data_IF_794498704284
#
_entry.id   IF_794498704284
#
_cell.length_a   1.000
_cell.length_b   1.000
_cell.length_c   1.000
_cell.angle_alpha   90.00
_cell.angle_beta   90.00
_cell.angle_gamma   90.00
#
_symmetry.space_group_name_H-M   'P 1'
#
loop_
_entity.id
_entity.type
_entity.pdbx_description
1 polymer ?
#
# COMPACT_ATOMS: atom_id res chain seq x y z
N UNK A 1 22.27 -1.44 -9.69
CA UNK A 1 21.36 -0.84 -8.87
C UNK A 1 21.93 0.66 -7.94
N UNK A 2 20.68 1.67 -7.97
CA UNK A 2 21.58 2.62 -7.16
C UNK A 2 20.67 2.71 -5.72
N UNK A 3 20.62 2.42 -5.04
CA UNK A 3 20.20 2.46 -3.97
C UNK A 3 19.49 4.28 -3.79
N UNK A 4 17.91 4.01 -4.37
CA UNK A 4 16.91 5.38 -4.01
C UNK A 4 17.02 5.98 -2.69
N UNK A 5 16.47 5.65 -1.71
CA UNK A 5 15.74 5.75 -0.91
C UNK A 5 15.93 4.35 0.16
N UNK A 6 16.46 5.07 1.59
CA UNK A 6 16.04 4.27 2.63
C UNK A 6 14.77 4.67 3.38
N UNK A 7 13.57 3.92 3.85
CA UNK A 7 12.25 3.93 3.98
C UNK A 7 12.78 3.42 5.88
N UNK A 8 13.38 4.35 6.79
CA UNK A 8 13.80 3.76 8.09
C UNK A 8 12.76 4.34 9.14
N UNK A 9 11.45 4.66 9.19
CA UNK A 9 10.60 5.69 9.73
C UNK A 9 9.76 4.66 10.05
N UNK A 10 10.17 3.04 9.73
CA UNK A 10 9.03 2.12 10.10
C UNK A 10 8.92 1.96 11.48
N UNK A 11 7.80 2.50 12.06
CA UNK A 11 7.84 2.06 13.80
C UNK A 11 7.52 0.64 14.10
N UNK A 12 7.88 0.34 15.10
CA UNK A 12 7.97 -0.95 15.75
C UNK A 12 7.46 -0.87 17.15
N UNK A 13 6.50 -1.49 17.33
CA UNK A 13 6.22 -1.54 19.02
C UNK A 13 7.16 -2.34 19.60
N UNK A 14 7.33 -3.34 18.94
CA UNK A 14 8.41 -4.52 20.00
C UNK A 14 9.78 -4.35 19.73
N UNK A 15 10.81 -5.08 19.84
CA UNK A 15 11.97 -5.53 19.92
C UNK A 15 11.71 -6.62 18.75
N UNK A 16 11.01 -7.35 18.82
CA UNK A 16 10.33 -8.75 18.06
C UNK A 16 10.08 -8.72 17.01
N UNK A 17 9.08 -7.45 16.60
CA UNK A 17 8.50 -7.43 15.91
C UNK A 17 9.56 -8.10 14.07
N UNK A 18 8.59 -7.92 13.20
CA UNK A 18 9.20 -8.22 12.06
C UNK A 18 8.25 -8.59 10.59
N UNK A 19 9.04 -7.27 9.90
CA UNK A 19 7.97 -6.91 8.55
C UNK A 19 7.64 -8.74 7.86
N UNK A 20 6.71 -8.81 7.83
CA UNK A 20 6.20 -10.21 6.78
C UNK A 20 5.94 -9.50 5.24
N UNK A 21 6.82 -9.71 4.75
CA UNK A 21 6.97 -9.63 3.19
C UNK A 21 5.54 -10.44 2.43
N UNK A 22 5.78 -11.68 2.85
CA UNK A 22 4.61 -12.37 1.80
C UNK A 22 3.18 -11.85 1.86
N UNK A 23 2.87 -10.87 3.08
CA UNK A 23 1.88 -10.23 3.88
C UNK A 23 2.09 -8.97 3.22
N UNK A 24 3.08 -7.98 2.79
CA UNK A 24 3.30 -6.75 2.10
C UNK A 24 2.61 -6.22 0.87
N UNK A 25 2.11 -5.43 0.68
CA UNK A 25 2.10 -5.04 -0.68
C UNK A 25 2.45 -3.37 -0.80
N UNK A 26 2.91 -2.83 -2.53
CA UNK A 26 3.63 -1.56 -2.78
C UNK A 26 2.52 -1.41 -3.41
N UNK A 27 2.20 0.04 -3.44
CA UNK A 27 1.92 0.69 -4.83
C UNK A 27 2.74 0.70 -6.04
N UNK A 28 2.16 0.51 -7.06
CA UNK A 28 3.19 0.37 -8.52
C UNK A 28 2.33 1.70 -9.48
N UNK A 29 0.98 2.27 -8.80
CA UNK A 29 0.97 3.15 -9.86
C UNK A 29 2.01 4.89 -9.62
N UNK A 30 2.40 5.38 -10.12
CA UNK A 30 3.37 6.50 -10.20
C UNK A 30 2.83 7.27 -9.13
N UNK A 31 1.45 7.62 -8.93
CA UNK A 31 0.78 8.76 -8.88
C UNK A 31 0.44 8.68 -7.10
N UNK A 32 0.60 7.24 -6.87
CA UNK A 32 0.16 6.85 -5.28
C UNK A 32 1.67 6.15 -4.87
N UNK A 33 1.78 6.76 -3.79
CA UNK A 33 2.90 6.04 -3.24
C UNK A 33 2.70 5.28 -1.66
N UNK A 34 1.84 4.71 -1.87
CA UNK A 34 1.42 3.38 -0.91
C UNK A 34 2.27 2.59 0.00
N UNK A 35 2.41 2.69 0.77
CA UNK A 35 2.90 0.99 1.15
C UNK A 35 2.43 0.33 2.71
N UNK A 36 1.97 -0.60 2.19
CA UNK A 36 1.01 -1.41 3.09
C UNK A 36 2.16 -2.56 4.03
N UNK A 37 2.69 -2.42 5.18
CA UNK A 37 3.42 -3.44 5.68
C UNK A 37 2.88 -4.03 6.92
N UNK A 38 2.86 -5.42 6.78
CA UNK A 38 2.46 -6.38 7.49
C UNK A 38 3.24 -6.47 8.65
N UNK A 39 3.18 -5.92 10.02
CA UNK A 39 4.45 -5.72 11.21
C UNK A 39 3.54 -6.68 12.17
N UNK A 40 3.64 -7.39 13.03
CA UNK A 40 3.16 -8.31 13.96
C UNK A 40 1.47 -8.88 13.97
N UNK A 41 1.13 -8.20 14.38
CA UNK A 41 -0.43 -8.30 14.27
C UNK A 41 -1.33 -6.49 13.98
N UNK A 42 -0.63 -5.87 13.31
CA UNK A 42 -1.08 -4.76 12.27
C UNK A 42 -0.91 -4.82 11.19
N UNK A 43 -1.33 -3.69 10.23
CA UNK A 43 -1.52 -3.45 9.13
C UNK A 43 -0.86 -2.01 8.82
N UNK A 44 0.84 -1.28 9.15
CA UNK A 44 1.01 -0.10 8.87
C UNK A 44 1.01 0.34 7.61
N UNK A 45 0.15 1.72 6.99
CA UNK A 45 -0.06 1.70 5.64
C UNK A 45 0.36 3.64 5.80
N UNK A 46 1.58 3.20 4.67
CA UNK A 46 2.34 4.44 4.61
C UNK A 46 2.38 5.15 3.36
N UNK A 47 2.40 6.37 3.16
CA UNK A 47 2.69 7.46 2.22
C UNK A 47 4.28 7.35 2.41
N UNK A 48 5.05 6.22 1.48
CA UNK A 48 6.59 6.52 1.17
C UNK A 48 7.60 7.33 0.51
N UNK A 49 6.71 7.92 -0.31
CA UNK A 49 7.13 9.15 -0.57
C UNK A 49 7.70 10.34 0.21
N UNK A 50 6.02 10.52 0.66
CA UNK A 50 6.47 11.53 1.93
C UNK A 50 6.32 10.89 3.32
N UNK A 51 7.09 10.16 3.37
CA UNK A 51 7.73 9.43 4.95
C UNK A 51 6.67 9.45 6.13
N UNK A 52 5.23 9.18 5.48
CA UNK A 52 4.33 9.73 6.30
C UNK A 52 3.23 7.92 6.46
N UNK A 53 3.01 8.34 8.15
CA UNK A 53 2.03 6.83 8.06
C UNK A 53 0.85 7.14 8.32
N UNK A 54 0.29 7.12 7.36
CA UNK A 54 -1.27 7.13 7.19
C UNK A 54 -2.05 6.96 8.12
N UNK A 55 -2.21 5.25 8.27
CA UNK A 55 -2.65 4.66 9.33
C UNK A 55 -2.37 3.32 9.89
N UNK A 56 -3.34 2.65 10.80
CA UNK A 56 -2.92 1.53 11.26
C UNK A 56 -4.27 0.75 11.31
N UNK A 57 -4.37 -0.71 11.20
CA UNK A 57 -5.20 -1.59 11.06
C UNK A 57 -4.44 -2.92 12.23
N UNK A 58 -5.28 -2.75 13.39
CA UNK A 58 -5.17 -4.08 14.09
C UNK A 58 -5.77 -5.33 13.68
N UNK A 59 -5.54 -6.21 13.33
CA UNK A 59 -5.36 -7.37 12.12
C UNK A 59 -4.87 -8.57 13.38
N UNK A 60 -5.49 -9.85 13.24
CA UNK A 60 -5.46 -10.99 13.88
C UNK A 60 -3.77 -11.40 13.59
N UNK A 61 -3.81 -12.17 11.99
CA UNK A 61 -3.05 -12.65 11.37
C UNK A 61 -3.12 -12.16 10.11
N UNK A 62 -2.17 -11.43 9.54
CA UNK A 62 -2.92 -11.54 7.98
C UNK A 62 -1.88 -12.44 7.10
N UNK A 63 -2.31 -13.02 6.45
CA UNK A 63 -2.65 -14.30 5.52
C UNK A 63 -2.07 -13.66 4.10
N UNK A 64 -2.52 -12.99 3.54
CA UNK A 64 -2.22 -12.17 2.01
C UNK A 64 -2.62 -10.61 2.05
N UNK A 65 -2.04 -9.62 1.45
CA UNK A 65 -2.61 -8.33 1.71
C UNK A 65 -2.13 -7.73 -0.17
N UNK A 66 -3.35 -7.19 -0.29
CA UNK A 66 -3.25 -6.75 -1.96
C UNK A 66 -4.25 -5.61 -1.71
N UNK A 67 -3.24 -4.41 -2.54
CA UNK A 67 -3.57 -3.46 -2.98
C UNK A 67 -4.38 -2.91 -4.30
N UNK A 68 -5.72 -2.57 -4.68
CA UNK A 68 -6.55 -2.48 -6.29
C UNK A 68 -5.76 -0.83 -5.51
N UNK A 69 -4.77 -0.11 -6.61
CA UNK A 69 -4.00 0.90 -6.59
C UNK A 69 -4.65 1.91 -7.08
N UNK A 70 -4.98 1.71 -8.31
CA UNK A 70 -6.42 2.79 -8.86
C UNK A 70 -7.44 3.35 -7.98
N UNK A 71 -8.35 2.20 -7.57
CA UNK A 71 -9.61 1.96 -6.06
C UNK A 71 -8.61 3.21 -4.77
N UNK A 72 -7.75 2.86 -4.56
CA UNK A 72 -6.95 3.08 -3.56
C UNK A 72 -7.59 2.11 -2.23
N UNK A 73 -7.89 0.55 -2.30
CA UNK A 73 -8.76 0.10 -1.81
C UNK A 73 -7.78 -1.49 -1.13
N UNK A 74 -7.40 -1.45 0.07
CA UNK A 74 -6.85 -2.53 0.77
C UNK A 74 -7.78 -3.81 1.21
N UNK A 75 -6.85 -4.67 0.81
CA UNK A 75 -7.78 -6.19 0.13
C UNK A 75 -6.88 -6.69 1.28
N UNK A 76 -7.75 -7.43 2.81
CA UNK A 76 -6.89 -7.97 3.47
C UNK A 76 -7.27 -9.68 3.75
N UNK A 77 -6.50 -10.76 3.55
CA UNK A 77 -7.05 -12.15 4.00
C UNK A 77 -6.16 -12.39 4.89
N UNK A 78 -7.17 -13.04 6.12
CA UNK A 78 -6.74 -13.30 7.48
C UNK A 78 -6.65 -14.67 7.95
N UNK A 79 -5.34 -15.05 8.45
CA UNK A 79 -5.26 -16.43 8.79
C UNK A 79 -6.30 -16.98 9.41
N UNK A 80 -7.24 -18.18 9.22
CA UNK A 80 -8.02 -18.12 10.20
C UNK A 80 -9.62 -18.65 9.67
N UNK A 81 -9.80 -17.20 8.56
CA UNK A 81 -10.77 -17.08 7.98
C UNK A 81 -10.77 -17.36 5.95
N UNK A 82 -10.32 -18.52 5.74
CA UNK A 82 -9.81 -18.99 4.16
C UNK A 82 -11.08 -18.05 3.19
N UNK A 83 -12.22 -17.89 3.68
CA UNK A 83 -13.15 -17.64 2.62
C UNK A 83 -13.90 -15.98 3.28
N UNK A 84 -12.45 -15.30 3.85
CA UNK A 84 -13.43 -14.05 4.00
C UNK A 84 -12.09 -13.15 3.21
N UNK A 85 -12.64 -12.11 2.53
CA UNK A 85 -11.79 -11.03 2.11
C UNK A 85 -11.85 -9.58 2.81
N UNK A 86 -11.36 -8.79 3.74
CA UNK A 86 -11.86 -7.85 4.59
C UNK A 86 -11.18 -6.84 3.22
N UNK A 87 -11.84 -5.15 2.93
CA UNK A 87 -11.72 -4.20 1.82
C UNK A 87 -11.87 -2.78 2.90
N UNK A 88 -10.53 -2.30 2.96
CA UNK A 88 -11.14 -0.78 3.64
C UNK A 88 -10.74 0.39 2.53
N UNK A 89 -11.21 1.44 2.57
CA UNK A 89 -10.60 2.62 1.82
C UNK A 89 -9.64 3.49 2.21
N UNK A 90 -8.22 3.59 1.56
CA UNK A 90 -7.27 3.73 2.03
C UNK A 90 -7.54 5.38 2.77
N UNK A 91 -8.36 6.31 1.54
CA UNK A 91 -8.65 7.31 1.57
C UNK A 91 -9.44 7.55 2.70
N UNK A 92 -10.33 7.10 3.24
CA UNK A 92 -11.40 6.95 4.46
C UNK A 92 -10.96 6.61 5.75
N UNK A 93 -9.89 5.68 5.72
CA UNK A 93 -9.23 5.27 6.61
C UNK A 93 -8.08 6.27 7.75
N UNK A 94 -7.47 7.40 5.95
CA UNK A 94 -6.46 7.69 6.63
C UNK A 94 -6.79 9.54 6.89
N UNK A 95 -8.48 9.71 6.31
CA UNK A 95 -8.90 10.98 7.11
C UNK A 95 -9.36 10.42 8.40
N UNK A 96 -9.86 9.45 8.78
CA UNK A 96 -10.23 8.75 10.25
C UNK A 96 -9.17 8.60 11.19
N UNK A 97 -7.88 8.40 10.79
CA UNK A 97 -7.04 7.93 11.65
C UNK A 97 -5.94 10.00 11.83
N UNK A 98 -6.19 10.97 10.75
CA UNK A 98 -6.06 11.98 10.78
C UNK A 98 -6.74 12.54 11.80
N UNK A 99 -8.05 12.70 11.67
CA UNK A 99 -9.00 13.45 12.94
C UNK A 99 -8.56 12.75 14.29
N UNK A 100 -8.51 11.56 14.55
CA UNK A 100 -8.44 10.96 15.57
C UNK A 100 -6.64 11.40 16.05
N UNK A 101 -5.58 11.83 15.44
CA UNK A 101 -4.85 12.50 15.74
C UNK A 101 -5.16 13.71 16.28
N UNK A 102 -5.66 14.75 15.33
CA UNK A 102 -5.51 16.19 16.06
C UNK A 102 -6.77 15.71 16.73
N UNK A 103 -8.08 15.26 16.94
CA UNK A 103 -8.33 14.82 18.42
C UNK A 103 -7.67 14.76 19.74
N UNK A 104 -6.75 13.53 19.79
CA UNK A 104 -5.93 13.77 20.72
C UNK A 104 -4.80 14.72 21.24
N UNK A 105 -4.24 15.53 20.28
CA UNK A 105 -3.82 16.64 20.19
C UNK A 105 -4.05 17.73 21.10
N UNK A 106 -5.70 17.84 20.82
CA UNK A 106 -6.52 19.07 20.93
C UNK A 106 -6.51 18.95 22.58
N UNK A 107 -6.98 17.35 23.03
CA UNK A 107 -6.73 16.40 24.28
C UNK A 107 -5.92 17.32 25.07
N UNK A 108 -4.65 16.55 24.80
CA UNK A 108 -3.60 16.47 25.33
C UNK A 108 -3.80 18.30 25.75
N UNK A 109 -3.41 18.96 24.68
CA UNK A 109 -3.31 20.56 24.90
C UNK A 109 -4.35 20.97 25.83
N UNK A 110 -5.28 20.45 25.78
CA UNK A 110 -6.13 20.64 26.73
C UNK A 110 -6.44 20.78 28.17
N UNK A 111 -5.75 19.28 28.33
CA UNK A 111 -4.97 19.27 29.60
C UNK A 111 -3.74 19.42 30.02
N UNK A 112 -3.31 20.09 28.68
CA UNK A 112 -1.88 20.99 29.45
C UNK A 112 -2.14 21.98 30.14
N UNK A 113 -2.93 22.92 29.29
CA UNK A 113 -4.13 24.08 29.68
C UNK A 113 -4.43 23.42 31.08
N UNK A 114 -5.05 23.05 31.41
CA UNK A 114 -6.01 22.60 32.57
C UNK A 114 -4.99 22.87 34.11
N UNK A 115 -3.45 22.12 33.50
CA UNK A 115 -2.56 21.54 34.41
C UNK A 115 -1.82 22.86 35.12
N UNK A 116 -1.87 23.76 33.60
CA UNK A 116 -1.10 25.20 33.94
C UNK A 116 -1.76 25.92 34.99
N UNK A 117 -2.91 25.92 34.74
CA UNK A 117 -4.27 26.98 35.35
C UNK A 117 -4.27 26.23 36.85
N UNK A 118 -3.88 24.83 37.02
CA UNK A 118 -3.95 24.42 38.31
C UNK A 118 -2.61 24.72 39.30
N UNK A 119 -1.57 24.47 38.31
CA UNK A 119 -0.78 25.26 39.08
C UNK A 119 0.00 26.81 39.72
N UNK A 120 -0.98 27.62 38.81
CA UNK A 120 -1.69 29.07 39.01
C UNK A 120 -2.11 29.12 40.22
N UNK A 121 -3.10 28.20 40.00
CA UNK A 121 -3.91 28.24 41.25
C UNK A 121 -3.28 28.37 42.57
N UNK A 122 -3.06 27.23 42.53
CA UNK A 122 -1.51 26.63 43.71
C UNK A 122 -0.82 27.64 44.43
N UNK A 123 -0.25 28.22 43.08
CA UNK A 123 0.67 29.67 43.36
C UNK A 123 0.27 30.34 43.80
N UNK A 124 -0.74 30.84 43.48
CA UNK A 124 -1.73 32.02 44.08
C UNK A 124 -2.51 31.91 45.43
N UNK A 125 -2.75 30.43 45.52
CA UNK A 125 -3.06 30.21 47.27
C UNK A 125 -1.66 30.11 47.93
N UNK A 126 -0.94 29.54 47.94
CA UNK A 126 -0.05 29.98 48.37
C UNK A 126 0.49 31.47 48.70
N UNK A 127 0.43 32.26 47.98
CA UNK A 127 0.63 33.72 48.27
C UNK A 127 -0.10 34.11 49.34
N UNK A 128 -1.46 33.97 48.94
CA UNK A 128 -2.64 34.50 49.65
C UNK A 128 -2.45 33.92 51.48
N UNK A 129 -1.63 32.54 51.39
CA UNK A 129 -1.23 31.91 52.90
C UNK A 129 -0.57 32.68 53.50
N UNK A 130 0.55 33.06 52.47
CA UNK A 130 1.95 33.78 52.92
C UNK A 130 1.24 35.28 53.45
N UNK A 131 0.55 35.81 52.64
CA UNK A 131 0.39 37.23 53.28
C UNK A 131 -1.10 36.98 54.26
N UNK A 132 -1.55 36.11 54.37
CA UNK A 132 -2.90 35.80 55.75
C UNK A 132 -1.92 35.77 57.25
N UNK A 133 -0.68 34.69 57.16
CA UNK A 133 0.37 34.86 57.61
C UNK A 133 1.32 36.36 58.30
N UNK A 134 1.40 36.55 57.15
CA UNK A 134 2.07 38.00 57.70
C UNK A 134 0.97 39.45 58.36
N UNK A 135 -0.33 38.50 57.60
CA UNK A 135 -1.31 39.59 58.43
C UNK A 135 -1.04 39.48 59.76
N UNK A 136 -1.49 38.07 60.19
CA UNK A 136 -1.58 37.55 61.53
C UNK A 136 -0.64 37.52 62.62
N UNK A 137 0.43 38.11 62.09
CA UNK A 137 1.12 38.43 63.16
C UNK A 137 1.03 39.48 64.42
N UNK A 138 0.61 39.00 65.34
CA UNK A 138 0.51 40.20 66.25
C UNK A 138 2.07 40.64 66.70
N UNK A 139 2.25 42.11 66.79
CA UNK A 139 3.45 42.85 67.36
C UNK A 139 4.00 42.40 68.76
N UNK A 140 3.68 40.96 69.21
CA UNK A 140 4.06 40.48 70.48
C UNK A 140 5.53 39.93 70.44
N UNK A 141 5.77 40.48 71.06
CA UNK A 141 7.60 40.01 71.51
C UNK A 141 7.13 39.55 72.81
N UNK A 142 6.95 37.83 73.02
CA UNK A 142 7.37 37.23 74.32
C UNK A 142 8.07 36.05 73.80
N UNK A 143 9.32 36.43 74.55
CA UNK A 143 9.94 35.29 74.60
C UNK A 143 9.60 33.86 75.15
N UNK A 144 9.81 32.76 74.57
CA UNK A 144 9.44 31.59 75.09
C UNK A 144 10.40 30.51 74.22
N UNK A 145 10.65 29.30 75.30
CA UNK A 145 11.16 28.20 74.69
C UNK A 145 11.06 27.25 73.81
N UNK A 146 11.87 26.32 73.07
CA UNK A 146 11.06 25.53 72.36
C UNK A 146 10.46 24.22 73.14
N UNK A 147 9.67 23.00 72.45
CA UNK A 147 9.88 21.87 72.04
C UNK A 147 9.16 21.27 71.17
N UNK A 148 10.04 19.85 70.82
CA UNK A 148 9.22 18.81 70.30
C UNK A 148 9.44 18.58 69.18
N UNK A 149 10.04 17.47 68.42
CA UNK A 149 10.07 16.56 67.45
C UNK A 149 8.39 15.99 66.94
N UNK A 150 7.56 16.31 65.95
CA UNK A 150 6.78 14.47 65.60
C UNK A 150 6.18 14.74 64.60
N UNK A 151 6.32 14.17 63.54
CA UNK A 151 5.62 13.82 62.73
C UNK A 151 5.76 13.29 60.82
N UNK A 152 5.52 12.54 60.80
CA UNK A 152 5.92 11.32 59.14
C UNK A 152 4.38 11.65 58.24
N UNK A 153 4.73 12.70 57.28
CA UNK A 153 3.23 12.64 56.35
C UNK A 153 3.86 12.24 54.89
N UNK A 154 2.58 10.87 53.95
CA UNK A 154 2.77 10.14 53.78
C UNK A 154 3.13 11.11 52.22
N UNK A 155 4.16 10.43 51.15
CA UNK A 155 4.11 10.91 49.83
C UNK A 155 2.97 10.34 48.69
N UNK A 156 2.23 10.96 48.51
CA UNK A 156 0.94 10.99 47.58
C UNK A 156 1.36 10.38 46.13
N UNK A 157 1.10 9.02 46.29
CA UNK A 157 1.44 8.51 44.55
C UNK A 157 -0.21 8.33 43.69
N UNK A 158 -0.31 9.70 43.25
CA UNK A 158 -1.84 9.77 42.25
C UNK A 158 -0.76 9.88 40.66
N UNK A 159 -0.09 8.63 40.21
CA UNK A 159 -0.12 8.57 38.83
C UNK A 159 -0.27 7.65 37.80
N UNK A 160 -1.14 6.72 38.39
CA UNK A 160 -0.82 5.39 38.07
C UNK A 160 -2.76 4.74 36.89
N UNK A 161 -3.87 5.97 37.39
CA UNK A 161 -5.14 5.33 37.42
C UNK A 161 -5.91 6.12 35.72
N UNK A 162 -4.94 6.77 34.97
CA UNK A 162 -5.82 7.74 34.22
C UNK A 162 -5.43 7.74 32.51
N UNK A 163 -4.61 6.59 32.34
CA UNK A 163 -3.97 5.82 31.04
C UNK A 163 -5.32 4.80 30.48
N UNK A 164 -5.78 4.06 31.59
CA UNK A 164 -6.65 3.35 31.09
C UNK A 164 -8.21 3.75 30.67
N UNK A 165 -8.67 5.28 30.74
CA UNK A 165 -9.47 5.48 30.08
C UNK A 165 -9.80 5.95 28.87
N UNK A 166 -8.43 6.62 28.33
CA UNK A 166 -8.36 6.68 26.87
C UNK A 166 -8.26 5.51 26.29
N UNK A 167 -7.90 4.49 26.56
CA UNK A 167 -6.95 3.24 26.02
C UNK A 167 -8.81 2.41 24.88
N UNK A 168 -9.76 2.83 26.07
CA UNK A 168 -10.93 2.07 25.78
C UNK A 168 -12.36 2.89 24.72
N UNK A 169 -11.94 4.33 24.62
CA UNK A 169 -12.92 5.00 23.44
C UNK A 169 -12.45 4.80 21.76
N UNK A 170 -10.77 4.06 22.39
CA UNK A 170 -10.79 3.92 20.67
C UNK A 170 -11.14 2.38 20.09
N UNK A 171 -11.70 1.43 20.82
CA UNK A 171 -11.54 0.12 20.50
C UNK A 171 -13.62 -0.35 19.84
N UNK A 172 -14.69 0.97 20.23
CA UNK A 172 -15.56 0.85 19.93
C UNK A 172 -15.81 1.77 18.68
N UNK A 173 -14.97 2.70 18.27
CA UNK A 173 -15.21 3.45 16.58
C UNK A 173 -14.44 2.71 15.63
N UNK A 174 -13.94 1.59 15.82
CA UNK A 174 -13.26 0.50 14.97
C UNK A 174 -14.32 -0.07 14.46
N UNK A 175 -15.94 -0.13 14.68
CA UNK A 175 -16.79 -0.71 13.48
C UNK A 175 -16.79 0.22 12.16
N UNK A 176 -15.41 -0.06 12.03
CA UNK A 176 -14.86 0.64 10.41
C UNK A 176 -15.91 0.40 9.28
N UNK A 177 -15.87 1.29 7.90
CA UNK A 177 -16.04 1.33 6.88
C UNK A 177 -15.16 0.43 6.40
N UNK A 178 -15.53 -1.04 6.30
CA UNK A 178 -14.66 -2.34 6.42
C UNK A 178 -15.83 -2.86 5.61
N UNK A 179 -15.56 -3.51 4.23
CA UNK A 179 -15.95 -4.42 3.41
C UNK A 179 -16.01 -5.59 3.50
N UNK A 180 -17.00 -6.71 4.17
CA UNK A 180 -16.47 -7.87 4.21
C UNK A 180 -17.18 -8.56 3.24
N UNK A 181 -16.53 -9.65 2.49
CA UNK A 181 -16.63 -10.25 1.51
C UNK A 181 -16.69 -11.16 1.28
N UNK A 182 -17.38 -12.30 1.52
CA UNK A 182 -17.65 -13.79 2.31
C UNK A 182 -17.73 -14.86 0.80
N UNK A 183 -16.98 -15.66 0.67
CA UNK A 183 -16.82 -16.73 -0.32
C UNK A 183 -17.52 -17.78 -0.37
N UNK A 184 -18.62 -18.43 -1.02
CA UNK A 184 -19.27 -19.95 -0.89
C UNK A 184 -18.09 -20.94 -0.42
N UNK A 185 -16.61 -20.99 -1.29
CA UNK A 185 -15.45 -21.88 -1.18
C UNK A 185 -14.60 -21.56 -0.47
N UNK A 186 -13.47 -22.02 0.04
CA UNK A 186 -12.30 -21.73 0.40
C UNK A 186 -11.59 -20.70 -0.67
N UNK A 187 -10.60 -19.64 -0.71
CA UNK A 187 -9.74 -19.07 -1.83
C UNK A 187 -8.66 -20.12 -1.65
N UNK A 188 -8.16 -20.76 -2.98
CA UNK A 188 -6.74 -21.00 -2.96
C UNK A 188 -6.07 -20.03 -3.14
N UNK A 189 -6.01 -19.28 -4.02
CA UNK A 189 -5.44 -17.85 -4.56
C UNK A 189 -6.45 -16.20 -5.09
N UNK A 190 -5.92 -15.37 -4.35
CA UNK A 190 -6.75 -14.28 -5.06
C UNK A 190 -6.00 -13.78 -5.82
N UNK A 191 -6.26 -12.63 -7.10
CA UNK A 191 -5.56 -12.62 -8.26
C UNK A 191 -6.18 -11.13 -8.65
N UNK A 192 -5.70 -9.94 -8.64
CA UNK A 192 -5.66 -8.73 -8.74
C UNK A 192 -5.32 -8.18 -10.17
N UNK A 193 -6.39 -7.59 -10.78
CA UNK A 193 -5.40 -6.92 -12.30
C UNK A 193 -4.45 -6.10 -11.77
N UNK A 194 -4.13 -5.98 -12.84
CA UNK A 194 -2.50 -5.25 -12.95
C UNK A 194 -2.76 -3.62 -12.90
N UNK A 195 -1.88 -2.97 -12.05
CA UNK A 195 -2.22 -1.54 -11.75
C UNK A 195 -2.16 -0.84 -13.06
N UNK A 196 -1.68 -1.40 -13.91
CA UNK A 196 -2.48 -0.22 -15.33
C UNK A 196 -3.39 -0.19 -16.01
N UNK A 197 -4.44 -1.57 -15.49
CA UNK A 197 -5.76 -1.72 -15.28
C UNK A 197 -6.38 -0.24 -15.14
N UNK A 198 -7.34 -0.36 -15.76
CA UNK A 198 -8.17 0.85 -15.55
C UNK A 198 -9.46 0.43 -14.54
N UNK A 199 -9.29 -0.60 -13.89
CA UNK A 199 -10.34 -1.30 -12.99
C UNK A 199 -9.80 -1.66 -11.92
N UNK A 200 -10.68 -1.42 -10.81
CA UNK A 200 -10.12 -2.59 -9.67
C UNK A 200 -10.79 -4.27 -9.93
N UNK A 201 -10.57 -4.74 -10.95
CA UNK A 201 -11.10 -6.20 -10.51
C UNK A 201 -10.30 -7.03 -9.69
N UNK A 202 -11.11 -7.57 -9.72
CA UNK A 202 -10.04 -9.18 -8.85
C UNK A 202 -10.95 -10.74 -9.14
N UNK A 203 -10.05 -11.33 -8.71
CA UNK A 203 -10.16 -13.18 -9.18
C UNK A 203 -10.50 -13.98 -8.26
N UNK A 204 -11.22 -14.34 -6.84
CA UNK A 204 -11.25 -15.32 -6.65
C UNK A 204 -11.08 -16.83 -7.01
N UNK A 205 -9.64 -17.44 -6.60
CA UNK A 205 -9.35 -18.89 -7.17
C UNK A 205 -9.84 -20.03 -6.22
N UNK A 206 -11.02 -20.55 -6.41
CA UNK A 206 -11.05 -21.82 -6.08
C UNK A 206 -10.35 -23.07 -6.24
N UNK A 207 -10.71 -23.90 -6.22
CA UNK A 207 -10.88 -25.52 -6.15
C UNK A 207 -11.88 -26.13 -7.90
N UNK A 208 -13.12 -25.23 -7.26
CA UNK A 208 -14.19 -25.83 -8.53
C UNK A 208 -14.10 -24.74 -9.19
N UNK A 209 -14.38 -23.18 -8.68
CA UNK A 209 -14.21 -22.13 -10.03
C UNK A 209 -13.55 -21.28 -9.69
N UNK A 210 -13.14 -20.07 -10.77
CA UNK A 210 -13.08 -18.91 -10.39
C UNK A 210 -14.50 -17.89 -10.06
N UNK A 211 -13.94 -16.63 -9.50
CA UNK A 211 -14.78 -15.89 -9.46
C UNK A 211 -14.48 -14.42 -9.69
N UNK A 212 -14.74 -13.49 -10.51
CA UNK A 212 -14.59 -11.98 -10.74
C UNK A 212 -15.42 -11.17 -10.39
N UNK A 213 -14.80 -10.47 -9.05
CA UNK A 213 -15.28 -9.28 -8.88
C UNK A 213 -14.64 -7.81 -9.23
N UNK A 214 -15.67 -6.77 -9.18
CA UNK A 214 -15.28 -5.69 -9.60
C UNK A 214 -15.38 -4.92 -8.28
N UNK A 215 -14.72 -4.10 -7.81
CA UNK A 215 -14.50 -3.13 -6.61
C UNK A 215 -14.37 -2.10 -6.80
N UNK A 216 -14.59 -0.67 -6.70
CA UNK A 216 -14.58 0.59 -6.02
C UNK A 216 -14.83 1.11 -5.22
N UNK A 217 -14.34 2.17 -5.08
CA UNK A 217 -14.58 3.09 -3.98
C UNK A 217 -15.35 4.44 -4.20
N UNK A 218 -16.26 5.26 -4.52
CA UNK A 218 -17.31 6.06 -4.43
C UNK A 218 -17.00 6.81 -3.67
N UNK A 219 -17.16 8.04 -3.99
CA UNK A 219 -16.98 9.83 -3.04
C UNK A 219 -18.56 10.33 -3.32
N UNK A 220 -19.45 10.28 -2.36
CA UNK A 220 -20.45 10.87 -2.61
C UNK A 220 -19.91 12.04 -2.51
N UNK A 221 -20.01 13.12 -3.62
CA UNK A 221 -19.77 14.79 -3.62
C UNK A 221 -20.72 14.94 -2.63
N UNK A 222 -20.85 15.62 -1.52
CA UNK A 222 -22.00 16.15 -1.15
C UNK A 222 -22.20 17.50 -1.65
N UNK A 223 -23.40 17.45 -2.45
CA UNK A 223 -24.02 18.94 -3.02
C UNK A 223 -23.68 19.95 -1.99
N UNK A 224 -23.34 21.02 -1.86
CA UNK A 224 -22.91 22.15 -1.07
C UNK A 224 -24.53 22.61 -1.45
N UNK A 225 -24.81 22.38 -0.59
CA UNK A 225 -26.37 23.25 -0.74
C UNK A 225 -25.64 24.52 -0.14
N UNK A 226 -26.32 25.44 -0.90
CA UNK A 226 -26.07 26.70 -1.19
C UNK A 226 -26.90 27.23 0.08
N UNK A 227 -26.56 27.14 1.51
CA UNK A 227 -27.92 28.00 2.51
C UNK A 227 -27.10 29.16 2.70
N UNK A 228 -27.47 30.18 1.71
CA UNK A 228 -27.30 31.27 2.18
C UNK A 228 -27.08 31.56 3.96
N UNK A 229 -25.96 31.85 4.71
CA UNK A 229 -26.14 32.20 6.08
C UNK A 229 -26.24 33.65 5.95
N UNK A 230 -27.32 33.74 6.46
CA UNK A 230 -28.00 35.00 7.09
C UNK A 230 -27.08 35.46 8.16
N UNK A 231 -26.30 36.61 7.39
CA UNK A 231 -25.28 37.21 8.67
C UNK A 231 -26.04 37.85 9.54
N UNK A 232 -26.57 37.41 10.92
CA UNK A 232 -27.15 38.08 12.03
C UNK A 232 -26.44 38.32 12.86
N UNK A 233 -25.45 39.34 13.31
CA UNK A 233 -25.10 40.50 14.40
C UNK A 233 -23.85 39.68 14.88
N UNK A 234 -22.97 40.77 15.12
CA UNK A 234 -21.25 40.07 15.88
C UNK A 234 -21.31 39.96 17.43
N UNK A 235 -21.33 39.24 17.40
CA UNK A 235 -21.14 38.64 18.80
C UNK A 235 -19.85 37.23 18.76
N UNK A 236 -19.14 38.45 19.82
CA UNK A 236 -17.79 37.22 20.44
C UNK A 236 -17.08 36.07 19.76
N UNK A 237 -16.07 36.73 19.13
CA UNK A 237 -15.40 35.59 18.17
C UNK A 237 -14.67 34.08 19.26
N UNK A 238 -15.70 33.36 19.54
CA UNK A 238 -15.62 31.86 19.44
C UNK A 238 -14.52 31.22 18.18
N UNK A 239 -13.61 31.02 18.44
CA UNK A 239 -13.32 29.64 17.28
C UNK A 239 -13.93 28.54 17.34
N UNK A 240 -14.99 28.77 16.80
CA UNK A 240 -15.77 28.24 16.29
C UNK A 240 -15.03 26.70 15.22
N UNK A 241 -14.23 25.73 15.88
CA UNK A 241 -13.51 25.24 14.49
C UNK A 241 -14.35 24.20 13.97
N UNK A 242 -15.02 24.82 12.78
CA UNK A 242 -15.86 24.20 11.56
C UNK A 242 -15.07 22.90 11.04
N UNK A 243 -16.28 21.78 12.47
CA UNK A 243 -15.55 20.34 11.99
C UNK A 243 -15.78 20.14 10.49
N UNK A 244 -14.98 19.52 9.47
CA UNK A 244 -14.80 19.27 8.71
C UNK A 244 -15.83 17.72 8.29
N UNK A 245 -16.89 17.66 8.21
CA UNK A 245 -16.93 16.01 7.76
C UNK A 245 -16.54 15.18 6.81
N UNK A 246 -16.46 14.06 7.53
CA UNK A 246 -15.43 13.04 7.32
C UNK A 246 -16.27 12.98 5.54
N UNK A 247 -15.55 12.46 4.31
CA UNK A 247 -15.90 12.62 2.86
C UNK A 247 -16.77 11.12 3.03
N UNK A 248 -17.95 11.39 2.68
CA UNK A 248 -18.87 10.24 2.37
C UNK A 248 -17.92 9.30 1.51
N UNK A 249 -17.95 8.46 1.94
CA UNK A 249 -17.08 7.04 0.83
C UNK A 249 -17.54 6.06 0.94
N UNK A 250 -17.95 4.70 -0.17
CA UNK A 250 -18.89 3.65 -0.04
C UNK A 250 -17.97 3.00 -0.43
N UNK A 251 -17.55 2.06 -0.40
CA UNK A 251 -17.04 0.62 -1.06
C UNK A 251 -18.03 -0.06 -0.89
N UNK A 252 -17.99 -0.60 -2.68
CA UNK A 252 -19.11 -1.43 -3.43
C UNK A 252 -17.86 -2.73 -3.66
N UNK A 253 -18.39 -3.90 -4.19
CA UNK A 253 -17.97 -5.16 -4.82
C UNK A 253 -18.81 -5.99 -4.88
N UNK A 254 -18.62 -5.71 -6.48
CA UNK A 254 -20.42 -6.39 -7.47
C UNK A 254 -19.27 -8.17 -8.43
N UNK A 255 -20.28 -9.18 -7.64
CA UNK A 255 -19.53 -10.13 -8.60
C UNK A 255 -20.35 -9.79 -10.08
N UNK A 256 -19.00 -9.81 -11.29
CA UNK A 256 -19.30 -9.75 -12.13
C UNK A 256 -19.64 -11.20 -13.20
N UNK A 257 -18.40 -11.94 -12.97
CA UNK A 257 -18.67 -13.53 -13.45
C UNK A 257 -18.02 -14.29 -12.60
N UNK A 258 -18.71 -15.63 -12.39
CA UNK A 258 -18.22 -16.57 -11.96
C UNK A 258 -18.85 -18.23 -12.67
N UNK A 259 -17.22 -18.92 -12.94
CA UNK A 259 -17.69 -20.07 -13.82
C UNK A 259 -17.07 -21.49 -12.67
N UNK A 260 -17.73 -22.39 -12.78
CA UNK A 260 -16.98 -23.27 -12.61
C UNK A 260 -16.56 -24.51 -13.59
N UNK A 261 -15.28 -24.64 -12.92
CA UNK A 261 -14.48 -25.91 -14.24
C UNK A 261 -15.04 -26.83 -14.43
N UNK A 262 -16.12 -27.43 -14.13
CA UNK A 262 -16.96 -28.73 -14.61
C UNK A 262 -18.13 -28.60 -15.72
N UNK A 263 -18.21 -27.08 -15.96
CA UNK A 263 -19.04 -26.48 -16.92
C UNK A 263 -17.98 -26.51 -18.45
N UNK A 264 -16.75 -26.70 -18.14
CA UNK A 264 -16.13 -26.40 -19.41
C UNK A 264 -15.99 -27.62 -20.16
N UNK A 265 -16.21 -27.97 -21.69
CA UNK A 265 -16.40 -29.08 -22.00
C UNK A 265 -15.12 -30.05 -22.24
N UNK A 266 -13.96 -29.45 -22.10
CA UNK A 266 -13.20 -30.22 -21.79
C UNK A 266 -11.86 -30.42 -20.77
N UNK A 267 -11.76 -31.75 -20.29
CA UNK A 267 -11.07 -31.29 -18.98
C UNK A 267 -9.77 -30.20 -19.08
N UNK A 268 -9.67 -29.66 -18.50
CA UNK A 268 -8.45 -28.60 -18.34
C UNK A 268 -7.58 -28.56 -17.15
N UNK A 269 -7.54 -29.74 -16.25
CA UNK A 269 -7.29 -29.64 -15.33
C UNK A 269 -7.41 -28.95 -14.10
N UNK A 270 -6.66 -28.79 -13.02
CA UNK A 270 -6.83 -28.12 -12.09
C UNK A 270 -6.41 -26.76 -12.27
N UNK A 271 -6.81 -25.83 -11.96
CA UNK A 271 -6.24 -24.26 -12.47
C UNK A 271 -5.20 -24.24 -11.24
N UNK A 272 -4.79 -24.09 -11.58
CA UNK A 272 -3.35 -23.02 -10.73
C UNK A 272 -3.12 -21.67 -10.85
N UNK A 273 -2.86 -21.19 -11.85
CA UNK A 273 -2.80 -19.75 -11.39
C UNK A 273 -3.82 -18.95 -13.16
N UNK A 274 -3.82 -17.66 -12.74
CA UNK A 274 -4.36 -17.26 -13.71
C UNK A 274 -4.29 -15.49 -14.00
N UNK A 275 -3.94 -14.87 -15.28
CA UNK A 275 -3.89 -13.87 -15.51
C UNK A 275 -4.76 -13.11 -16.27
N UNK A 276 -5.08 -11.53 -16.43
CA UNK A 276 -5.65 -11.17 -17.26
C UNK A 276 -4.56 -9.50 -18.34
N UNK A 277 -5.60 -9.68 -19.35
CA UNK A 277 -4.70 -8.23 -19.97
C UNK A 277 -5.23 -6.71 -19.58
N UNK A 278 -4.98 -5.90 -19.49
CA UNK A 278 -4.92 -4.51 -19.40
C UNK A 278 -6.51 -3.86 -18.81
N UNK A 279 -7.15 -4.45 -20.62
CA UNK A 279 -8.77 -3.92 -20.60
C UNK A 279 -9.28 -5.06 -20.24
N UNK A 280 -8.96 -5.93 -19.24
CA UNK A 280 -9.83 -7.33 -18.39
C UNK A 280 -10.68 -7.47 -19.42
N UNK A 281 -10.57 -7.78 -20.52
CA UNK A 281 -11.31 -8.67 -21.81
C UNK A 281 -11.04 -10.29 -21.74
N UNK A 282 -9.84 -10.20 -22.13
CA UNK A 282 -9.24 -11.58 -22.22
C UNK A 282 -8.61 -11.90 -20.76
N UNK A 283 -8.60 -13.44 -20.59
CA UNK A 283 -8.13 -14.02 -19.51
C UNK A 283 -7.49 -15.06 -19.85
N UNK A 284 -6.45 -15.47 -19.22
CA UNK A 284 -5.53 -16.63 -19.49
C UNK A 284 -5.33 -17.90 -18.52
N UNK A 285 -5.76 -18.90 -18.36
CA UNK A 285 -5.45 -19.67 -16.78
C UNK A 285 -4.56 -20.66 -17.32
N UNK A 286 -3.87 -20.99 -16.55
CA UNK A 286 -2.63 -22.23 -16.33
C UNK A 286 -3.27 -23.41 -15.26
N UNK A 287 -2.55 -24.75 -15.78
CA UNK A 287 -3.25 -25.82 -15.02
C UNK A 287 -2.43 -26.61 -14.37
N UNK A 288 -2.86 -27.28 -13.71
CA UNK A 288 -1.66 -28.74 -13.44
C UNK A 288 -1.73 -29.89 -14.49
N UNK A 289 -2.26 -29.81 -15.50
CA UNK A 289 -2.07 -30.56 -16.28
C UNK A 289 -1.49 -29.86 -17.71
N UNK A 290 -0.94 -28.89 -17.24
CA UNK A 290 0.20 -28.03 -18.27
C UNK A 290 -0.56 -27.78 -19.42
N UNK A 291 -2.00 -27.80 -19.48
CA UNK A 291 -2.79 -26.24 -20.39
C UNK A 291 -2.92 -24.72 -19.93
N UNK A 292 -2.55 -24.14 -20.79
CA UNK A 292 -2.69 -22.99 -21.20
C UNK A 292 -4.17 -22.52 -21.92
N UNK A 293 -4.85 -22.21 -21.45
CA UNK A 293 -6.65 -22.02 -21.96
C UNK A 293 -6.86 -20.25 -21.87
N UNK A 294 -7.81 -19.84 -22.68
CA UNK A 294 -8.23 -18.36 -22.78
C UNK A 294 -9.56 -18.36 -23.01
N UNK A 295 -9.60 -17.47 -22.20
CA UNK A 295 -11.47 -16.66 -21.69
C UNK A 295 -11.38 -15.54 -22.70
N UNK A 296 -12.68 -15.48 -22.77
CA UNK A 296 -13.28 -13.87 -23.23
C UNK A 296 -14.07 -13.51 -21.84
N UNK A 297 -13.64 -13.12 -21.46
CA UNK A 297 -14.03 -12.11 -20.12
C UNK A 297 -15.81 -11.46 -20.56
N UNK A 298 -16.03 -10.81 -21.43
CA UNK A 298 -16.98 -9.71 -21.57
C UNK A 298 -17.88 -10.62 -22.08
N UNK A 299 -17.76 -11.82 -22.99
CA UNK A 299 -18.89 -13.11 -23.75
C UNK A 299 -18.60 -13.81 -22.52
N UNK A 300 -17.96 -14.02 -21.56
CA UNK A 300 -18.10 -15.02 -20.36
C UNK A 300 -17.95 -16.62 -21.03
N UNK A 301 -16.77 -16.38 -21.93
CA UNK A 301 -16.70 -17.92 -23.03
C UNK A 301 -15.57 -18.41 -22.67
N UNK A 302 -15.33 -20.17 -22.65
CA UNK A 302 -14.38 -20.23 -22.97
C UNK A 302 -13.44 -19.61 -24.37
N UNK A 303 -12.55 -19.65 -24.85
CA UNK A 303 -12.28 -19.47 -26.24
C UNK A 303 -11.60 -21.42 -26.46
N UNK A 304 -10.33 -21.31 -26.12
CA UNK A 304 -10.10 -22.58 -26.84
C UNK A 304 -8.76 -22.63 -25.42
N UNK A 305 -8.00 -23.83 -26.34
CA UNK A 305 -6.44 -24.27 -25.45
C UNK A 305 -5.85 -23.72 -26.19
N UNK A 306 -4.47 -23.14 -25.40
CA UNK A 306 -3.50 -22.65 -26.76
C UNK A 306 -2.47 -23.61 -26.40
N UNK A 307 -2.04 -24.12 -25.56
CA UNK A 307 -0.51 -25.15 -25.30
C UNK A 307 -1.49 -25.55 -24.35
N UNK A 308 -1.12 -26.98 -24.37
CA UNK A 308 -1.08 -27.92 -23.23
C UNK A 308 0.25 -28.57 -23.45
N UNK A 309 1.42 -28.90 -22.48
CA UNK A 309 2.45 -29.72 -22.09
C UNK A 309 1.67 -31.35 -20.99
N UNK A 310 1.64 -32.04 -21.55
CA UNK A 310 1.25 -33.29 -20.39
C UNK A 310 2.12 -33.14 -19.23
N UNK A 311 3.85 -33.31 -19.53
CA UNK A 311 4.69 -33.66 -18.73
C UNK A 311 4.66 -32.42 -17.64
N UNK A 312 4.31 -31.41 -17.59
CA UNK A 312 4.56 -30.15 -16.76
C UNK A 312 3.30 -29.47 -16.27
N UNK A 313 3.17 -29.12 -15.15
CA UNK A 313 2.60 -28.14 -14.39
C UNK A 313 2.74 -26.37 -14.92
N UNK A 314 1.84 -25.77 -15.42
CA UNK A 314 1.91 -24.33 -15.57
C UNK A 314 1.55 -23.84 -14.18
N UNK A 315 2.83 -23.35 -13.28
CA UNK A 315 2.86 -22.59 -12.23
C UNK A 315 2.32 -21.25 -11.82
N UNK A 316 3.06 -20.27 -13.22
CA UNK A 316 2.53 -18.91 -13.02
C UNK A 316 2.55 -18.65 -14.51
N UNK A 317 1.54 -17.90 -15.15
CA UNK A 317 0.96 -16.93 -15.89
C UNK A 317 1.41 -15.71 -15.99
N UNK A 318 1.61 -14.71 -17.38
CA UNK A 318 1.98 -13.74 -17.36
C UNK A 318 1.29 -13.36 -18.69
N UNK A 319 0.17 -12.40 -18.83
CA UNK A 319 0.02 -12.50 -20.30
C UNK A 319 0.82 -11.25 -20.74
N UNK A 320 0.81 -11.05 -22.06
CA UNK A 320 2.03 -9.39 -22.42
C UNK A 320 1.00 -8.25 -22.95
N UNK A 321 0.71 -7.37 -22.41
CA UNK A 321 -0.35 -6.15 -22.38
C UNK A 321 -0.41 -5.59 -23.79
N UNK A 322 0.93 -5.17 -24.08
CA UNK A 322 1.27 -4.52 -25.92
C UNK A 322 0.40 -5.16 -26.89
N UNK A 323 0.10 -5.78 -26.64
CA UNK A 323 -0.44 -7.04 -27.87
C UNK A 323 -1.74 -7.46 -27.23
N UNK A 324 -1.70 -8.68 -25.80
CA UNK A 324 -2.48 -9.55 -25.57
C UNK A 324 -2.37 -10.79 -26.31
N UNK A 325 -1.31 -10.81 -27.23
CA UNK A 325 -1.31 -11.68 -28.17
C UNK A 325 -0.07 -12.90 -27.84
N UNK A 326 0.69 -12.38 -26.09
CA UNK A 326 1.53 -13.04 -25.92
C UNK A 326 1.41 -13.56 -24.83
N UNK A 327 1.80 -14.42 -24.03
CA UNK A 327 2.05 -14.76 -22.65
C UNK A 327 3.87 -15.01 -22.32
N UNK A 328 3.97 -14.95 -21.04
CA UNK A 328 5.04 -16.01 -20.16
C UNK A 328 4.49 -16.63 -19.68
N UNK A 329 5.05 -18.08 -19.78
CA UNK A 329 4.66 -19.57 -19.05
C UNK A 329 5.63 -19.56 -17.93
N UNK A 330 5.30 -19.94 -16.58
CA UNK A 330 6.82 -20.75 -16.13
C UNK A 330 5.97 -22.03 -15.59
N UNK A 331 6.54 -23.12 -16.02
CA UNK A 331 6.25 -24.39 -15.84
C UNK A 331 6.71 -24.98 -14.45
N UNK A 332 6.74 -26.60 -13.64
CA UNK A 332 7.02 -27.23 -13.30
C UNK A 332 8.92 -27.23 -13.77
N UNK A 333 9.17 -27.00 -14.88
CA UNK A 333 10.33 -27.18 -15.55
C UNK A 333 11.18 -25.95 -15.06
N UNK A 334 12.23 -25.90 -14.99
CA UNK A 334 13.45 -24.79 -14.82
C UNK A 334 13.26 -23.53 -15.86
N UNK A 335 12.59 -23.96 -17.22
CA UNK A 335 12.19 -23.12 -18.24
C UNK A 335 11.12 -22.00 -17.93
N UNK A 336 11.24 -21.20 -18.55
CA UNK A 336 10.50 -19.90 -18.71
C UNK A 336 10.20 -19.73 -20.26
N UNK A 337 8.26 -20.53 -20.55
CA UNK A 337 8.00 -20.09 -21.91
C UNK A 337 7.51 -19.01 -22.10
N UNK A 338 7.58 -18.67 -23.77
CA UNK A 338 7.06 -17.06 -24.43
C UNK A 338 5.94 -18.11 -25.01
N UNK A 339 5.05 -18.13 -25.13
CA UNK A 339 3.81 -18.48 -25.94
C UNK A 339 3.37 -16.96 -27.12
N UNK A 340 2.84 -17.78 -27.90
CA UNK A 340 1.69 -17.00 -29.24
C UNK A 340 0.26 -17.33 -28.98
N UNK A 341 -0.84 -16.33 -28.36
CA UNK A 341 -1.83 -16.58 -28.06
C UNK A 341 -2.56 -16.90 -29.17
N UNK A 342 -2.06 -16.31 -30.71
CA UNK A 342 -2.92 -16.41 -31.75
C UNK A 342 -2.90 -17.45 -32.41
N UNK A 343 -1.14 -17.64 -32.73
CA UNK A 343 -1.25 -19.16 -33.04
C UNK A 343 -0.67 -19.99 -32.23
N UNK A 344 -0.89 -20.40 -31.46
CA UNK A 344 -0.73 -21.72 -30.41
C UNK A 344 0.49 -21.43 -30.21
N UNK A 345 1.94 -20.94 -30.85
CA UNK A 345 3.18 -21.27 -31.58
C UNK A 345 3.51 -20.80 -30.12
N UNK A 346 4.47 -21.61 -30.00
CA UNK A 346 5.57 -21.68 -28.60
C UNK A 346 6.85 -21.55 -28.97
N UNK A 347 7.53 -20.43 -28.69
CA UNK A 347 8.79 -19.84 -28.75
C UNK A 347 9.61 -20.05 -27.20
N UNK A 348 9.91 -21.53 -27.21
CA UNK A 348 11.02 -21.60 -25.87
C UNK A 348 12.65 -21.09 -26.38
N UNK A 349 13.35 -20.57 -25.71
CA UNK A 349 13.57 -20.74 -23.97
C UNK A 349 14.47 -20.02 -23.77
N UNK A 350 13.78 -19.29 -22.56
CA UNK A 350 14.57 -18.52 -21.85
C UNK A 350 15.35 -19.58 -19.99
N UNK A 351 16.30 -20.38 -21.11
CA UNK A 351 16.82 -21.28 -20.36
C UNK A 351 17.96 -20.27 -19.07
N UNK A 352 17.40 -20.79 -18.04
CA UNK A 352 17.72 -20.07 -16.72
C UNK A 352 19.66 -20.05 -16.94
N UNK A 353 20.74 -20.71 -17.88
CA UNK A 353 21.62 -20.75 -17.08
C UNK A 353 22.59 -21.39 -16.12
N UNK A 354 21.88 -22.72 -16.00
CA UNK A 354 22.03 -23.14 -14.54
C UNK A 354 21.25 -22.40 -13.30
N UNK A 355 20.41 -21.66 -13.15
CA UNK A 355 19.32 -21.37 -12.16
C UNK A 355 18.51 -22.81 -11.85
N UNK A 356 17.78 -21.84 -10.40
CA UNK A 356 17.12 -22.94 -10.41
C UNK A 356 15.40 -22.89 -10.95
N UNK A 357 14.13 -23.43 -10.25
CA UNK A 357 13.28 -23.66 -10.60
C UNK A 357 12.69 -21.72 -10.46
N UNK A 358 12.02 -21.19 -11.68
CA UNK A 358 11.55 -20.13 -11.49
C UNK A 358 10.60 -20.41 -10.97
N UNK A 359 9.95 -19.17 -9.26
CA UNK A 359 9.37 -19.19 -8.38
C UNK A 359 8.04 -17.96 -8.91
N UNK A 360 8.74 -17.52 -9.13
CA UNK A 360 8.12 -15.86 -9.52
C UNK A 360 8.43 -14.74 -10.72
N UNK A 361 7.57 -14.27 -11.55
CA UNK A 361 7.97 -13.62 -12.67
C UNK A 361 7.10 -12.44 -12.83
N UNK A 362 7.88 -11.24 -12.80
CA UNK A 362 7.22 -10.04 -12.79
C UNK A 362 7.66 -9.52 -14.43
N UNK A 363 7.40 -8.71 -15.04
CA UNK A 363 7.28 -7.82 -16.22
C UNK A 363 7.15 -6.68 -16.34
N UNK A 364 8.26 -5.95 -16.93
CA UNK A 364 7.94 -4.28 -16.58
C UNK A 364 7.18 -3.66 -17.70
N UNK A 365 6.17 -2.46 -17.86
CA UNK A 365 5.02 -2.50 -18.51
C UNK A 365 5.59 -2.23 -20.18
N UNK A 366 6.89 -1.74 -20.25
CA UNK A 366 7.19 -1.89 -21.64
C UNK A 366 7.49 -3.18 -22.25
N UNK A 367 7.46 -3.95 -21.93
CA UNK A 367 7.19 -5.45 -21.92
C UNK A 367 8.61 -5.75 -22.66
N UNK A 368 9.89 -5.02 -22.39
CA UNK A 368 10.88 -5.21 -22.85
C UNK A 368 12.05 -5.84 -22.19
N UNK A 369 11.51 -6.35 -21.05
CA UNK A 369 12.55 -6.81 -19.51
C UNK A 369 11.55 -7.60 -18.30
N UNK A 370 11.58 -8.39 -18.24
CA UNK A 370 11.51 -9.82 -17.88
C UNK A 370 12.15 -10.16 -16.15
N UNK A 371 12.07 -9.81 -15.16
CA UNK A 371 12.31 -10.54 -13.82
C UNK A 371 12.23 -11.65 -13.58
N UNK A 372 12.64 -12.56 -13.35
CA UNK A 372 12.46 -14.33 -12.38
C UNK A 372 12.88 -14.28 -11.54
N UNK A 373 12.37 -14.53 -10.53
CA UNK A 373 13.18 -15.37 -8.89
C UNK A 373 13.10 -16.80 -9.13
N UNK A 374 14.32 -17.45 -8.52
CA UNK A 374 14.38 -18.64 -8.48
C UNK A 374 14.82 -19.30 -7.46
N UNK A 375 14.54 -20.50 -7.03
CA UNK A 375 14.58 -21.02 -5.82
C UNK A 375 16.01 -21.48 -5.29
N UNK A 376 17.10 -20.91 -6.05
CA UNK A 376 18.56 -21.31 -6.05
C UNK A 376 18.56 -19.49 -5.31
N UNK A 377 17.66 -18.57 -5.11
CA UNK A 377 17.94 -17.26 -4.28
C UNK A 377 19.00 -16.31 -5.32
N UNK A 378 18.64 -16.86 -7.22
CA UNK A 378 19.31 -15.97 -7.91
C UNK A 378 17.85 -15.44 -8.45
N UNK A 379 17.98 -13.94 -9.07
CA UNK A 379 17.42 -12.97 -9.66
C UNK A 379 17.73 -13.05 -11.10
N UNK A 380 16.78 -13.36 -12.05
CA UNK A 380 17.34 -13.20 -13.51
C UNK A 380 16.81 -12.15 -14.32
N UNK A 381 17.10 -11.25 -14.79
CA UNK A 381 16.44 -10.36 -15.60
C UNK A 381 17.19 -10.72 -17.20
N UNK A 382 15.90 -10.56 -18.26
CA UNK A 382 15.71 -11.27 -19.44
C UNK A 382 15.20 -9.86 -20.65
N UNK A 383 15.69 -10.22 -21.73
CA UNK A 383 14.85 -9.36 -22.62
C UNK A 383 13.73 -9.93 -23.07
N UNK A 384 12.78 -9.92 -23.15
CA UNK A 384 11.60 -10.61 -23.82
C UNK A 384 11.90 -10.43 -25.38
N UNK A 385 11.78 -9.69 -26.17
CA UNK A 385 12.50 -9.75 -27.35
C UNK A 385 13.16 -10.70 -28.12
N UNK A 386 14.13 -10.57 -27.05
CA UNK A 386 15.42 -11.38 -27.94
C UNK A 386 15.30 -12.90 -27.36
N UNK A 387 14.92 -13.31 -26.02
CA UNK A 387 14.84 -14.41 -25.37
C UNK A 387 16.29 -15.01 -24.72
N UNK A 388 16.51 -13.38 -24.32
CA UNK A 388 18.17 -13.73 -23.73
C UNK A 388 18.17 -13.42 -22.47
N UNK A 389 18.96 -13.58 -21.34
CA UNK A 389 19.52 -13.69 -19.85
C UNK A 389 20.14 -12.70 -20.04
N UNK A 390 20.02 -11.45 -19.71
CA UNK A 390 20.99 -9.93 -19.65
C UNK A 390 21.66 -10.47 -18.56
N UNK A 391 21.14 -10.91 -17.78
CA UNK A 391 21.72 -10.69 -15.71
C UNK A 391 21.15 -11.81 -15.27
N UNK A 392 22.00 -12.17 -14.03
CA UNK A 392 21.60 -13.42 -13.50
C UNK A 392 22.81 -12.52 -11.83
N UNK A 393 21.81 -12.54 -10.82
CA UNK A 393 22.22 -11.90 -9.11
C UNK A 393 21.73 -12.68 -8.62
N UNK A 394 23.05 -13.22 -7.74
CA UNK A 394 23.16 -14.45 -7.10
C UNK A 394 23.28 -13.82 -5.36
N UNK A 395 22.62 -14.85 -4.79
CA UNK A 395 22.93 -14.36 -3.23
C UNK A 395 22.06 -13.10 -2.61
N UNK A 396 20.51 -13.23 -3.23
CA UNK A 396 19.61 -12.51 -2.98
C UNK A 396 19.00 -12.84 -2.12
N UNK A 397 18.59 -12.67 -1.02
CA UNK A 397 17.51 -13.16 -0.08
C UNK A 397 16.31 -13.04 -0.40
N UNK A 398 15.77 -13.30 -1.69
CA UNK A 398 14.17 -13.11 -2.52
C UNK A 398 13.04 -12.94 -1.25
N UNK A 399 13.29 -14.41 0.13
CA UNK A 399 12.13 -14.43 0.75
C UNK A 399 11.47 -12.81 1.56
N UNK A 400 12.55 -11.80 1.38
CA UNK A 400 12.46 -10.39 1.79
C UNK A 400 12.71 -9.58 0.73
N UNK A 401 12.67 -10.16 -0.41
CA UNK A 401 12.62 -8.49 -2.04
C UNK A 401 11.11 -9.08 -2.34
N UNK A 402 10.57 -7.83 -2.52
CA UNK A 402 9.19 -7.29 -3.16
C UNK A 402 9.67 -6.62 -4.49
N UNK A 403 9.28 -7.00 -5.95
CA UNK A 403 9.40 -6.30 -6.61
C UNK A 403 8.16 -5.41 -7.57
N UNK A 404 8.58 -4.41 -7.63
CA UNK A 404 6.56 -3.61 -7.43
C UNK A 404 6.39 -4.01 -9.11
N UNK A 405 5.17 -4.26 -9.75
CA UNK A 405 4.67 -4.26 -11.07
C UNK A 405 5.17 -3.89 -12.34
N UNK A 406 5.51 -2.56 -11.82
CA UNK A 406 6.18 -1.66 -12.73
C UNK A 406 7.61 -2.77 -13.15
N UNK A 407 8.01 -3.29 -12.36
CA UNK A 407 9.88 -3.23 -12.47
C UNK A 407 10.47 -2.60 -12.24
N UNK A 408 9.88 -1.09 -11.46
CA UNK A 408 11.05 0.02 -11.50
C UNK A 408 11.70 -0.39 -10.31
N UNK A 409 11.69 -0.69 -9.09
CA UNK A 409 11.78 -0.56 -7.51
C UNK A 409 11.72 -2.11 -7.59
N UNK A 410 12.65 -2.46 -6.71
CA UNK A 410 12.82 -3.92 -6.17
C UNK A 410 13.59 -3.14 -4.75
N UNK A 411 12.54 -3.65 -4.06
CA UNK A 411 12.18 -2.92 -2.68
C UNK A 411 12.56 -4.47 -1.68
N UNK A 412 14.08 -4.11 -0.50
CA UNK A 412 14.15 -5.19 0.32
C UNK A 412 14.28 -4.87 1.84
N UNK A 413 14.03 -6.09 2.76
CA UNK A 413 14.50 -5.74 3.94
C UNK A 413 14.92 -6.57 4.09
N UNK A 414 16.16 -5.27 4.64
CA UNK A 414 17.73 -5.63 5.22
C UNK A 414 16.97 -6.69 6.32
N UNK A 415 17.61 -8.20 7.19
CA UNK A 415 16.71 -9.03 8.25
C UNK A 415 18.01 -8.00 9.35
N UNK A 416 19.13 -6.82 9.59
CA UNK A 416 19.62 -6.29 10.55
C UNK A 416 18.83 -4.93 10.65
N UNK A 417 18.63 -4.31 9.21
CA UNK A 417 18.31 -2.74 9.59
C UNK A 417 16.54 -2.47 9.80
N UNK A 418 15.86 -2.98 10.07
CA UNK A 418 14.51 -2.84 10.67
C UNK A 418 13.95 -1.84 9.41
N UNK A 419 14.54 -1.60 8.19
CA UNK A 419 14.02 -0.65 7.13
C UNK A 419 14.05 -1.45 6.10
N UNK A 420 13.09 -0.89 5.38
CA UNK A 420 12.93 -1.06 4.09
C UNK A 420 14.01 -0.35 2.87
N UNK A 421 15.18 -0.94 1.89
CA UNK A 421 16.21 -0.84 1.40
C UNK A 421 14.90 -0.26 -0.26
N UNK A 422 14.89 1.29 -0.79
CA UNK A 422 14.62 1.11 -2.39
C UNK A 422 15.83 0.87 -3.35
N UNK A 423 15.53 0.17 -4.12
CA UNK A 423 16.66 0.25 -5.49
C UNK A 423 15.73 0.41 -6.27
N UNK A 424 16.36 1.85 -6.87
CA UNK A 424 15.78 2.10 -8.41
C UNK A 424 16.59 1.21 -9.41
N UNK A 425 15.46 -0.04 -10.22
CA UNK A 425 16.02 -0.53 -11.76
C UNK A 425 15.84 0.23 -12.85
N UNK A 426 17.06 1.04 -12.96
CA UNK A 426 17.30 1.64 -14.15
C UNK A 426 17.67 0.34 -15.24
N UNK A 427 16.82 0.02 -16.03
CA UNK A 427 17.24 -0.71 -17.45
C UNK A 427 17.98 0.05 -18.92
N UNK A 428 17.24 1.66 -18.50
CA UNK A 428 17.93 2.25 -19.93
C UNK A 428 19.09 2.48 -20.29
N UNK A 429 20.41 1.89 -19.20
CA UNK A 429 21.76 2.15 -19.43
C UNK A 429 22.54 1.03 -20.10
N UNK A 430 21.60 0.18 -20.94
CA UNK A 430 22.32 -0.65 -22.08
C UNK A 430 21.64 -1.03 -23.25
N UNK A 431 21.44 0.61 -23.88
CA UNK A 431 21.83 0.59 -25.61
C UNK A 431 21.62 2.20 -25.86
N UNK A 432 23.28 2.97 -25.31
CA UNK A 432 23.63 3.91 -25.97
C UNK A 432 25.06 3.81 -25.53
N UNK A 433 25.78 3.68 -26.23
CA UNK A 433 27.19 4.26 -26.15
C UNK A 433 26.64 5.69 -26.18
N UNK A 434 27.06 5.84 -24.95
CA UNK A 434 27.45 7.70 -24.65
C UNK A 434 29.20 7.51 -25.60
N UNK A 435 28.60 8.36 -27.00
CA UNK A 435 30.12 8.78 -27.26
C UNK A 435 29.87 10.40 -26.87
N UNK A 436 31.73 10.28 -26.34
CA UNK A 436 31.95 11.53 -25.52
C UNK A 436 31.11 12.83 -26.39
N UNK A 437 30.24 13.55 -26.15
CA UNK A 437 30.46 14.73 -27.17
C UNK A 437 31.46 15.75 -26.96
N UNK A 438 31.58 15.94 -28.23
CA UNK A 438 32.60 16.69 -29.08
C UNK A 438 33.44 17.72 -27.38
N UNK A 439 34.29 18.16 -27.64
CA UNK A 439 34.24 19.46 -26.67
C UNK A 439 34.05 20.31 -27.39
N UNK A 440 32.93 21.34 -26.17
CA UNK A 440 32.23 22.52 -26.87
C UNK A 440 33.32 23.08 -27.13
N UNK A 441 33.37 23.34 -28.49
CA UNK A 441 33.80 25.15 -28.59
C UNK A 441 33.12 26.16 -28.35
N UNK A 442 33.55 26.81 -27.82
CA UNK A 442 33.11 28.23 -26.74
C UNK A 442 32.12 28.46 -27.94
N UNK A 443 30.94 28.63 -28.21
CA UNK A 443 30.11 30.13 -29.43
C UNK A 443 30.12 30.88 -28.63
N UNK A 444 30.75 31.96 -29.53
CA UNK A 444 30.68 33.55 -29.62
C UNK A 444 29.66 34.45 -29.06
N UNK A 445 30.01 34.40 -28.16
CA UNK A 445 29.19 35.82 -27.25
C UNK A 445 27.96 36.17 -28.29
N UNK A 446 27.18 36.21 -28.52
CA UNK A 446 26.08 37.16 -29.20
C UNK A 446 25.31 37.98 -28.34
N UNK A 447 25.57 39.50 -28.24
CA UNK A 447 25.21 39.94 -27.60
C UNK A 447 23.41 39.72 -27.99
N UNK A 448 22.31 39.72 -26.97
CA UNK A 448 21.01 39.68 -27.39
C UNK A 448 20.43 41.12 -26.90
N UNK A 449 19.93 41.75 -28.45
CA UNK A 449 19.29 42.89 -27.58
C UNK A 449 17.68 42.38 -27.17
N UNK A 450 17.21 43.01 -26.34
CA UNK A 450 16.15 42.45 -25.80
C UNK A 450 14.83 43.55 -26.16
N UNK A 451 14.31 42.54 -26.52
CA UNK A 451 12.73 42.64 -27.11
C UNK A 451 11.93 42.35 -26.60
N UNK A 452 11.42 43.88 -26.29
CA UNK A 452 10.07 43.79 -25.20
C UNK A 452 8.99 43.28 -25.95
N UNK A 453 7.98 41.73 -25.74
CA UNK A 453 7.23 41.18 -26.51
C UNK A 453 6.00 41.18 -25.52
N UNK A 454 4.97 42.74 -26.00
CA UNK A 454 3.71 42.62 -25.25
C UNK A 454 2.86 41.47 -24.95
N UNK A 455 2.41 40.77 -23.96
CA UNK A 455 1.55 39.80 -23.48
C UNK A 455 0.27 40.08 -24.58
N UNK A 456 -0.16 39.75 -25.31
CA UNK A 456 -1.58 39.21 -25.70
C UNK A 456 -2.01 38.21 -25.16
N UNK A 457 -3.37 37.98 -24.61
CA UNK A 457 -4.14 37.15 -24.05
C UNK A 457 -4.69 36.54 -25.14
N UNK A 458 -4.35 35.40 -25.41
CA UNK A 458 -5.39 34.05 -26.15
C UNK A 458 -5.87 33.08 -24.88
N UNK A 459 -6.87 33.19 -25.14
CA UNK A 459 -7.89 31.26 -24.86
C UNK A 459 -7.90 30.77 -25.74
N UNK A 460 -7.70 29.35 -25.36
CA UNK A 460 -7.54 28.20 -26.20
C UNK A 460 -8.14 27.09 -25.31
N UNK A 461 -9.14 26.51 -25.74
CA UNK A 461 -9.99 24.96 -25.17
C UNK A 461 -8.94 24.17 -26.38
N UNK A 462 -8.46 22.87 -26.00
CA UNK A 462 -8.27 21.73 -26.40
C UNK A 462 -8.74 21.00 -25.83
N UNK A 463 -9.96 20.10 -26.53
CA UNK A 463 -10.20 18.74 -26.39
C UNK A 463 -9.03 18.02 -26.84
N UNK A 464 -8.58 16.82 -26.22
CA UNK A 464 -8.77 15.57 -26.88
C UNK A 464 -7.34 14.60 -25.49
#
# INVERSE_FOLDING_TARGET
MSKAQTFDKIMFQRASETINFEASCFSTLPQNSYACLAIGRQIHVYDYLKNELLFKLHVSNVQQLYLLDKEQILAIREVGMPDQLKMFSIKMQSYLYAAGQKQRQLAFTKEEKKLEKEKKMRQAEKKMQKMRKQRDQPDFEEEFMPPGKMFSGDTFLMSNALSGQLSQVMEEDSALNCRVVSFDERVKELIMTRSNSEFGFFTVLSNAKFTIYYAYSDVEEEEEDDEEEDYGEEDEEEDHYKEEKPPKITLSCDKQWELHFSSVPQPIGKVICLDMDDACERMITGSSNGALTMWNIKERQFQRIIYKDEEASIDRVRMLTKDGLKAIIVTSDPDVIQCDLTAGTRKSFMKPGGMGKCQHIFVERSEQIMIGFFSDNSLGVFNIPNNQLLRCLSNLDYSRAFLTDSCTQLITADPCSRGLDFYWMQWDNQVKKIERPPPVVAAPVVEVKQVVVQKKKSSTCAIF
#
